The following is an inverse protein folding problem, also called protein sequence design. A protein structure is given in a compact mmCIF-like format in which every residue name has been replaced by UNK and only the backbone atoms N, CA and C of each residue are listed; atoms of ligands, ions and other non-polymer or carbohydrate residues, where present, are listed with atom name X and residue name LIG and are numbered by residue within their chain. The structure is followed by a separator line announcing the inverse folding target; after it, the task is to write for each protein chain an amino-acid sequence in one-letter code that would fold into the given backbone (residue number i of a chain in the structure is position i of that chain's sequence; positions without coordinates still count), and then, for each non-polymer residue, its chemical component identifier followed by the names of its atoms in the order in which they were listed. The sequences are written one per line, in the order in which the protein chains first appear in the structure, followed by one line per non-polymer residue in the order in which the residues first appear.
data_IF_972429674622
#
_entry.id   IF_972429674622
#
_cell.length_a   1.000
_cell.length_b   1.000
_cell.length_c   1.000
_cell.angle_alpha   90.00
_cell.angle_beta   90.00
_cell.angle_gamma   90.00
#
_symmetry.space_group_name_H-M   'P 1'
#
loop_
_entity.id
_entity.type
_entity.pdbx_description
1 polymer ?
#
# COMPACT_ATOMS: atom_id res chain seq x y z
N UNK A 1 -23.57 -28.72 -33.47
CA UNK A 1 -23.05 -27.64 -33.52
C UNK A 1 -23.44 -26.83 -32.75
N UNK A 2 -22.52 -26.63 -31.75
CA UNK A 2 -22.76 -25.96 -30.84
C UNK A 2 -21.71 -25.65 -30.02
N UNK A 3 -20.99 -24.50 -30.20
CA UNK A 3 -19.62 -24.30 -29.54
C UNK A 3 -20.06 -23.24 -28.57
N UNK A 4 -19.56 -24.26 -27.69
CA UNK A 4 -19.60 -23.62 -26.01
C UNK A 4 -18.55 -22.58 -26.06
N UNK A 5 -18.59 -21.23 -25.44
CA UNK A 5 -18.01 -20.19 -25.31
C UNK A 5 -16.79 -20.46 -24.00
N UNK A 6 -15.88 -21.16 -24.63
CA UNK A 6 -15.01 -20.92 -23.31
C UNK A 6 -14.58 -19.70 -22.49
N UNK A 7 -14.60 -19.74 -21.62
CA UNK A 7 -14.63 -17.87 -20.57
C UNK A 7 -13.41 -18.17 -20.91
N UNK A 8 -13.23 -16.57 -21.65
CA UNK A 8 -11.90 -16.47 -21.39
C UNK A 8 -10.72 -15.88 -20.28
N UNK A 9 -10.40 -17.13 -19.36
CA UNK A 9 -9.22 -16.60 -18.60
C UNK A 9 -8.91 -15.33 -18.43
N UNK A 10 -9.20 -14.53 -17.39
CA UNK A 10 -9.03 -13.42 -17.35
C UNK A 10 -6.98 -13.36 -17.46
N UNK A 11 -6.87 -12.93 -18.76
CA UNK A 11 -5.52 -13.06 -18.68
C UNK A 11 -4.45 -12.21 -17.97
N UNK A 12 -3.36 -13.24 -17.22
CA UNK A 12 -2.41 -12.26 -16.18
C UNK A 12 -2.09 -11.04 -16.64
N UNK A 13 -2.30 -9.70 -16.63
CA UNK A 13 -2.40 -8.49 -16.56
C UNK A 13 -1.33 -8.12 -15.21
N UNK A 14 -0.54 -8.84 -15.43
CA UNK A 14 0.66 -8.52 -14.43
C UNK A 14 0.64 -7.06 -13.49
N UNK A 15 0.25 -7.69 -12.23
CA UNK A 15 -0.42 -6.46 -11.88
C UNK A 15 1.31 -5.62 -11.13
N UNK A 16 0.98 -4.37 -11.49
CA UNK A 16 2.21 -3.72 -11.13
C UNK A 16 2.18 -2.72 -9.91
N UNK A 17 2.96 -2.43 -9.69
CA UNK A 17 3.32 -1.24 -8.23
C UNK A 17 4.33 -0.19 -9.01
N UNK A 18 3.31 1.29 -8.18
CA UNK A 18 5.20 1.97 -8.48
C UNK A 18 5.47 2.37 -7.30
N UNK A 19 6.62 1.88 -6.56
CA UNK A 19 7.00 1.69 -5.27
C UNK A 19 8.03 2.98 -5.00
N UNK A 20 7.91 3.61 -4.00
CA UNK A 20 8.65 4.83 -3.59
C UNK A 20 9.79 3.74 -3.04
N UNK A 21 10.97 3.85 -2.99
CA UNK A 21 12.60 3.21 -3.05
C UNK A 21 12.79 3.98 -0.99
N UNK A 22 12.83 2.99 -0.31
CA UNK A 22 13.23 3.27 1.02
C UNK A 22 14.16 3.43 1.52
N UNK A 23 15.01 3.63 0.53
CA UNK A 23 16.69 4.66 0.94
C UNK A 23 16.77 5.59 0.00
N UNK A 24 16.32 5.79 -1.03
CA UNK A 24 16.43 6.98 -1.81
C UNK A 24 15.13 7.82 -2.13
N UNK A 25 14.33 7.31 -1.75
CA UNK A 25 12.64 7.61 -2.40
C UNK A 25 12.38 7.67 -3.85
N UNK A 26 13.01 7.29 -4.58
CA UNK A 26 13.09 7.08 -6.03
C UNK A 26 11.89 6.33 -6.13
N UNK A 27 10.99 6.52 -7.15
CA UNK A 27 10.03 5.72 -7.64
C UNK A 27 10.01 5.13 -8.57
N UNK A 28 9.86 3.65 -8.21
CA UNK A 28 9.93 2.65 -9.27
C UNK A 28 8.77 1.45 -9.43
N UNK A 29 8.90 1.43 -10.85
CA UNK A 29 7.42 0.39 -11.49
C UNK A 29 8.07 -1.05 -11.11
N UNK A 30 7.46 -1.42 -10.12
CA UNK A 30 7.66 -3.15 -9.89
C UNK A 30 6.99 -3.82 -10.47
N UNK A 31 6.75 -4.91 -11.01
CA UNK A 31 6.02 -5.90 -11.64
C UNK A 31 5.71 -7.11 -10.40
N UNK A 32 4.67 -7.02 -9.33
CA UNK A 32 4.41 -7.82 -8.64
C UNK A 32 4.44 -9.35 -9.16
N UNK A 33 3.87 -9.65 -10.36
CA UNK A 33 4.04 -11.17 -10.36
C UNK A 33 5.55 -11.35 -10.06
N UNK A 34 6.85 -10.96 -10.68
CA UNK A 34 8.38 -11.37 -10.24
C UNK A 34 9.02 -10.77 -8.92
N UNK A 35 8.32 -10.73 -8.10
CA UNK A 35 8.43 -10.10 -6.49
C UNK A 35 9.55 -11.35 -6.20
N UNK A 36 9.79 -12.37 -5.99
CA UNK A 36 10.61 -13.67 -5.77
C UNK A 36 12.15 -13.34 -6.68
N UNK A 37 11.90 -12.68 -8.25
CA UNK A 37 12.90 -11.61 -8.55
C UNK A 37 13.98 -10.99 -7.85
N UNK A 38 13.34 -10.11 -6.42
CA UNK A 38 13.71 -9.83 -5.22
C UNK A 38 14.07 -8.11 -6.71
N UNK A 39 13.18 -7.16 -6.56
CA UNK A 39 13.23 -6.35 -7.92
C UNK A 39 14.24 -5.37 -6.97
N UNK A 40 15.23 -4.47 -7.68
CA UNK A 40 15.89 -3.67 -7.07
C UNK A 40 15.74 -2.13 -8.08
N UNK A 41 15.95 -0.82 -6.63
CA UNK A 41 15.54 0.52 -7.37
C UNK A 41 16.75 0.72 -8.49
N UNK A 42 16.29 1.12 -9.57
CA UNK A 42 16.77 1.33 -10.70
C UNK A 42 17.68 2.55 -10.61
N UNK A 43 17.64 3.63 -9.19
CA UNK A 43 18.76 4.70 -9.12
C UNK A 43 20.00 4.09 -7.98
N UNK A 44 19.66 3.57 -6.99
CA UNK A 44 20.67 3.27 -6.04
C UNK A 44 20.85 1.67 -6.08
N UNK A 45 20.35 0.91 -6.96
CA UNK A 45 20.52 -0.67 -6.77
C UNK A 45 20.25 -1.54 -5.95
N UNK A 46 19.68 -0.35 -4.30
CA UNK A 46 19.05 -1.45 -3.39
C UNK A 46 18.16 -2.26 -4.03
N UNK A 47 17.57 -3.35 -2.91
CA UNK A 47 16.44 -4.02 -2.79
C UNK A 47 15.25 -3.39 -2.96
N UNK A 48 14.35 -3.65 -3.23
CA UNK A 48 12.67 -2.89 -2.94
C UNK A 48 12.22 -4.05 -2.11
N UNK A 49 11.87 -3.63 -0.96
CA UNK A 49 11.34 -3.95 0.03
C UNK A 49 9.82 -4.33 0.36
N UNK A 50 9.13 -4.92 -0.49
CA UNK A 50 7.70 -5.18 -0.31
C UNK A 50 7.10 -6.02 0.49
N UNK A 51 8.12 -6.63 1.65
CA UNK A 51 7.46 -7.60 2.97
C UNK A 51 7.32 -6.71 3.84
N UNK A 52 7.46 -5.04 3.89
CA UNK A 52 6.73 -4.19 5.00
C UNK A 52 6.08 -3.15 4.72
N UNK A 53 5.78 -1.89 5.57
CA UNK A 53 5.33 -0.95 5.11
C UNK A 53 6.92 0.04 4.71
N UNK A 54 6.30 0.68 3.67
CA UNK A 54 7.21 1.57 2.43
C UNK A 54 6.73 2.83 2.99
N UNK A 55 7.88 3.25 3.21
CA UNK A 55 8.01 5.25 3.39
C UNK A 55 7.48 5.89 2.44
N UNK A 56 6.49 6.47 2.63
CA UNK A 56 5.66 7.64 1.25
C UNK A 56 5.94 8.81 2.04
N UNK A 57 6.27 9.78 0.85
CA UNK A 57 6.31 11.10 1.79
C UNK A 57 5.58 12.11 0.56
N UNK A 58 5.16 13.51 1.01
CA UNK A 58 4.73 14.55 0.16
C UNK A 58 5.00 14.42 -0.94
N UNK A 59 6.33 14.03 -1.19
CA UNK A 59 6.72 13.84 -2.98
C UNK A 59 6.42 12.86 -3.77
N UNK A 60 6.48 11.28 -3.00
CA UNK A 60 6.04 10.10 -3.36
C UNK A 60 4.79 9.53 -3.57
N UNK A 61 3.64 10.15 -2.52
CA UNK A 61 2.62 9.69 -2.25
C UNK A 61 1.62 9.42 -3.79
N UNK A 62 1.45 10.54 -4.43
CA UNK A 62 0.79 10.82 -5.45
C UNK A 62 1.02 9.85 -6.72
N UNK A 63 2.39 9.96 -7.08
CA UNK A 63 2.62 8.25 -8.10
C UNK A 63 2.35 6.94 -6.96
N UNK A 64 2.85 6.90 -6.34
CA UNK A 64 2.88 5.67 -5.59
C UNK A 64 0.86 5.15 -5.78
N UNK A 65 -0.01 6.38 -5.26
CA UNK A 65 -1.30 5.76 -5.16
C UNK A 65 -2.22 5.54 -7.15
N UNK A 66 -0.97 6.60 -7.58
CA UNK A 66 -2.03 6.74 -8.93
C UNK A 66 -1.35 5.02 -9.70
N UNK A 67 -0.08 4.93 -9.74
CA UNK A 67 0.54 4.10 -10.62
C UNK A 67 0.47 2.45 -9.59
N UNK A 68 -0.18 2.03 -9.10
CA UNK A 68 -0.61 0.74 -8.42
C UNK A 68 -1.46 0.20 -8.37
N UNK A 69 -1.54 -0.92 -9.06
CA UNK A 69 -2.93 -1.61 -9.47
C UNK A 69 -3.99 -2.17 -8.60
N UNK A 70 -2.97 -2.72 -7.68
CA UNK A 70 -3.18 -3.64 -6.09
C UNK A 70 -3.86 -2.08 -5.32
N UNK A 71 -4.21 -3.04 -4.13
CA UNK A 71 -4.77 -1.93 -2.75
C UNK A 71 -3.74 -1.08 -2.55
N UNK A 72 -3.08 0.22 -1.89
CA UNK A 72 -2.31 0.66 -1.20
C UNK A 72 -2.85 1.18 0.24
N UNK A 73 -2.33 0.44 1.30
CA UNK A 73 -2.41 0.86 2.20
C UNK A 73 -1.48 1.90 2.74
N UNK A 74 -2.02 3.16 3.85
CA UNK A 74 -1.30 4.59 4.24
C UNK A 74 -1.46 4.57 5.71
N UNK A 75 -0.59 3.76 6.42
CA UNK A 75 -0.48 4.03 8.06
C UNK A 75 0.27 5.17 8.43
N UNK A 76 -1.09 6.54 8.57
CA UNK A 76 -0.63 7.94 8.95
C UNK A 76 -0.34 7.85 10.58
N UNK A 77 1.16 8.07 10.69
CA UNK A 77 1.57 8.06 12.34
C UNK A 77 2.45 8.90 12.26
N UNK A 78 3.19 8.93 13.84
CA UNK A 78 4.33 9.76 14.29
C UNK A 78 4.89 8.57 15.29
N UNK A 79 6.10 8.74 15.08
CA UNK A 79 7.47 7.97 16.02
C UNK A 79 6.98 8.10 17.57
N UNK A 80 6.08 9.66 18.25
CA UNK A 80 5.87 9.80 19.63
C UNK A 80 4.36 8.52 20.02
N UNK A 81 3.52 8.22 18.65
CA UNK A 81 2.48 7.97 18.81
C UNK A 81 2.49 6.46 19.33
N UNK A 82 1.94 6.29 21.09
CA UNK A 82 1.73 4.78 21.48
C UNK A 82 0.84 3.63 20.90
N UNK A 83 0.00 4.68 20.53
CA UNK A 83 -1.06 3.78 19.66
C UNK A 83 -0.48 2.98 18.44
N UNK A 84 0.09 3.70 17.40
CA UNK A 84 1.00 3.48 16.30
C UNK A 84 1.93 2.73 16.70
N UNK A 85 3.02 2.59 17.67
CA UNK A 85 3.71 1.26 17.88
C UNK A 85 2.88 -0.55 18.20
N UNK A 86 1.44 0.15 18.50
CA UNK A 86 0.77 -1.39 18.59
C UNK A 86 0.49 -1.48 17.04
N UNK A 87 0.21 -0.27 16.31
CA UNK A 87 -0.59 -0.73 15.01
C UNK A 87 0.76 -1.39 14.00
N UNK A 88 1.93 -0.87 14.07
CA UNK A 88 2.98 -1.30 12.98
C UNK A 88 2.94 -2.62 12.90
N UNK A 89 3.38 -3.58 14.05
CA UNK A 89 3.27 -5.07 13.61
C UNK A 89 2.38 -5.64 13.20
N UNK A 90 1.31 -5.21 13.22
CA UNK A 90 0.04 -5.36 12.49
C UNK A 90 0.10 -5.37 11.21
N UNK A 91 0.42 -3.97 10.52
CA UNK A 91 1.12 -3.76 9.28
C UNK A 91 2.28 -4.44 8.76
N UNK A 92 3.17 -4.84 9.51
CA UNK A 92 4.28 -5.88 9.10
C UNK A 92 3.97 -7.14 8.48
N UNK A 93 2.83 -7.39 9.69
CA UNK A 93 2.51 -9.11 9.11
C UNK A 93 1.28 -8.77 7.95
N UNK A 94 0.72 -7.79 7.81
CA UNK A 94 -0.41 -7.66 6.60
C UNK A 94 0.88 -7.68 5.47
N UNK A 95 1.97 -6.87 5.63
CA UNK A 95 2.78 -6.96 4.07
C UNK A 95 3.66 -8.01 4.07
N UNK A 96 3.89 -8.55 4.92
CA UNK A 96 4.61 -10.12 4.41
C UNK A 96 3.27 -11.29 4.15
N UNK A 97 2.00 -11.01 4.47
CA UNK A 97 1.50 -12.13 4.26
C UNK A 97 0.40 -11.81 3.01
N UNK A 98 0.50 -10.56 2.68
CA UNK A 98 -0.35 -9.52 1.08
C UNK A 98 1.28 -9.38 0.56
N UNK A 99 2.20 -9.84 0.28
CA UNK A 99 3.19 -9.50 -0.48
C UNK A 99 2.30 -9.63 -2.47
N UNK A 100 2.73 -8.52 -3.04
CA UNK A 100 1.98 -9.07 -4.67
C UNK A 100 0.04 -8.74 -4.79
N UNK A 101 -0.35 -8.25 -3.39
CA UNK A 101 -1.94 -8.40 -3.35
C UNK A 101 -1.77 -7.02 -2.66
N UNK A 102 -1.41 -6.64 -1.71
CA UNK A 102 -1.51 -5.57 -1.24
C UNK A 102 -0.07 -4.53 -1.39
N UNK A 103 -0.39 -3.43 -1.16
CA UNK A 103 0.87 -2.48 -0.69
C UNK A 103 0.77 -1.65 0.38
N UNK A 104 1.32 -2.00 0.89
CA UNK A 104 1.45 -1.43 2.79
C UNK A 104 2.51 -0.25 2.69
N UNK A 105 2.07 0.87 3.05
CA UNK A 105 2.81 2.19 3.10
C UNK A 105 2.84 2.65 4.53
N UNK A 106 3.71 3.60 5.13
CA UNK A 106 3.52 4.62 6.21
C UNK A 106 4.15 5.97 5.63
N UNK A 107 3.34 6.70 6.36
CA UNK A 107 3.65 8.48 6.29
C UNK A 107 3.63 8.96 7.68
N UNK A 108 4.61 9.82 7.67
CA UNK A 108 5.28 10.19 9.28
C UNK A 108 4.42 11.91 8.95
N UNK A 109 3.27 11.84 9.67
CA UNK A 109 2.53 13.05 10.42
C UNK A 109 3.23 14.03 9.94
N UNK A 110 4.24 14.11 11.03
CA UNK A 110 5.21 15.44 11.36
C UNK A 110 5.87 15.68 10.61
N UNK A 111 6.64 14.97 9.44
CA UNK A 111 7.03 15.41 8.56
C UNK A 111 6.69 15.36 6.84
N UNK A 112 5.46 15.08 6.70
CA UNK A 112 4.72 14.78 5.78
C UNK A 112 3.53 15.76 5.77
N UNK A 113 3.32 16.97 6.45
CA UNK A 113 2.26 18.09 7.25
C UNK A 113 0.81 18.15 5.53
N UNK A 114 1.49 18.75 4.83
CA UNK A 114 0.74 18.69 3.02
C UNK A 114 0.16 17.46 2.75
N UNK A 115 0.55 16.26 2.62
CA UNK A 115 -0.61 14.72 2.91
C UNK A 115 -0.93 14.91 3.77
N UNK A 116 -0.81 14.86 5.39
CA UNK A 116 -1.58 14.93 6.62
C UNK A 116 -2.82 15.82 6.49
N UNK A 117 -2.66 17.30 6.44
CA UNK A 117 -3.48 18.12 5.91
C UNK A 117 -4.56 17.78 4.72
N UNK A 118 -3.83 17.44 3.76
CA UNK A 118 -4.58 17.10 2.14
C UNK A 118 -6.15 15.82 2.54
N UNK A 119 -5.33 14.90 3.26
CA UNK A 119 -5.84 14.07 3.69
C UNK A 119 -6.87 13.85 5.12
N UNK A 120 -7.20 14.80 5.78
CA UNK A 120 -7.52 15.13 6.70
C UNK A 120 -7.41 14.66 7.73
N UNK A 121 -5.98 14.10 8.27
CA UNK A 121 -5.58 13.53 9.75
C UNK A 121 -5.70 14.38 10.48
N UNK A 122 -6.21 13.56 11.26
CA UNK A 122 -7.41 14.46 12.83
C UNK A 122 -6.38 14.07 13.86
N UNK A 123 -6.17 11.95 13.85
CA UNK A 123 -5.92 11.56 15.05
C UNK A 123 -4.92 10.50 14.40
N UNK A 124 -4.30 10.34 15.06
CA UNK A 124 -2.93 8.67 14.89
C UNK A 124 -2.80 7.48 15.50
N UNK A 125 -2.66 6.28 14.89
CA UNK A 125 -3.33 5.99 13.81
C UNK A 125 -3.90 6.18 13.14
N UNK A 126 -3.81 6.84 12.09
CA UNK A 126 -4.97 6.26 11.09
C UNK A 126 -4.52 5.37 9.32
N UNK A 127 -5.46 5.02 9.11
CA UNK A 127 -5.28 4.08 8.20
C UNK A 127 -6.19 4.59 6.73
N UNK A 128 -5.52 4.36 5.93
CA UNK A 128 -5.97 4.94 4.56
C UNK A 128 -6.15 3.81 3.46
N UNK A 129 -7.27 3.64 2.88
CA UNK A 129 -7.04 2.59 1.54
C UNK A 129 -7.31 2.87 0.18
N UNK A 130 -6.34 2.86 -0.36
CA UNK A 130 -6.76 3.19 -1.76
C UNK A 130 -6.84 2.29 -2.98
N UNK A 131 -7.18 2.23 -3.96
CA UNK A 131 -7.56 1.84 -4.97
C UNK A 131 -7.93 2.83 -6.38
N UNK A 132 -7.12 2.22 -7.54
CA UNK A 132 -6.64 3.26 -9.09
C UNK A 132 -6.79 4.26 -8.06
N UNK A 133 -5.56 4.88 -7.03
CA UNK A 133 -5.61 6.29 -6.93
C UNK A 133 -6.74 7.00 -6.10
N UNK A 134 -7.99 6.60 -6.04
CA UNK A 134 -8.88 6.85 -4.82
C UNK A 134 -9.35 6.52 -3.80
N UNK A 135 -9.29 6.68 -2.40
CA UNK A 135 -9.32 6.58 -1.17
C UNK A 135 -11.13 5.83 -1.57
N UNK A 136 -10.77 4.51 -1.07
CA UNK A 136 -11.52 3.48 -1.05
C UNK A 136 -12.11 2.85 0.55
N UNK A 137 -11.20 3.94 1.70
CA UNK A 137 -11.92 2.61 2.88
C UNK A 137 -10.89 4.07 3.59
N UNK A 138 -11.16 3.81 5.45
CA UNK A 138 -10.69 4.62 6.02
C UNK A 138 -10.99 3.73 7.75
N UNK A 139 -9.74 4.04 8.63
CA UNK A 139 -10.60 3.70 9.77
C UNK A 139 -9.05 5.18 10.55
N UNK A 140 -9.64 5.18 11.79
CA UNK A 140 -9.25 5.94 12.96
C UNK A 140 -8.56 5.34 14.26
N UNK A 141 -7.35 4.95 14.12
CA UNK A 141 -7.14 4.32 15.97
C UNK A 141 -6.37 2.77 15.34
N UNK A 142 -5.81 2.55 16.10
CA UNK A 142 -5.01 1.13 16.01
C UNK A 142 -5.95 -0.44 16.03
N UNK A 143 -6.41 -1.27 15.30
CA UNK A 143 -6.99 -2.49 15.42
C UNK A 143 -6.47 -3.64 15.18
N UNK A 144 -6.74 -4.88 15.45
CA UNK A 144 -6.42 -5.98 15.12
C UNK A 144 -6.23 -6.86 13.65
N UNK A 145 -5.80 -7.30 13.41
CA UNK A 145 -5.28 -8.19 11.73
C UNK A 145 -6.54 -8.45 11.45
N UNK A 146 -7.87 -9.39 12.12
CA UNK A 146 -9.09 -9.51 11.84
C UNK A 146 -9.73 -8.27 11.23
N UNK A 147 -9.69 -7.19 11.99
CA UNK A 147 -10.51 -5.97 11.42
C UNK A 147 -9.78 -4.86 10.16
N UNK A 148 -8.45 -5.31 10.18
CA UNK A 148 -7.31 -4.54 8.99
C UNK A 148 -7.95 -5.39 7.61
N UNK A 149 -8.01 -6.66 8.04
CA UNK A 149 -8.77 -7.30 6.94
C UNK A 149 -10.10 -7.58 6.26
N UNK A 150 -11.13 -7.21 7.24
CA UNK A 150 -12.80 -7.20 7.07
C UNK A 150 -12.38 -5.22 6.26
N UNK A 151 -11.46 -4.46 6.84
CA UNK A 151 -11.47 -2.75 5.92
C UNK A 151 -10.85 -2.93 4.86
N UNK A 152 -10.13 -4.13 4.28
CA UNK A 152 -9.52 -4.25 3.01
C UNK A 152 -10.76 -4.49 2.11
N UNK A 153 -11.23 -5.74 2.66
CA UNK A 153 -12.35 -6.88 2.13
C UNK A 153 -13.67 -5.87 1.66
N UNK A 154 -14.19 -4.65 2.27
CA UNK A 154 -15.15 -3.82 2.00
C UNK A 154 -14.62 -2.70 1.52
N UNK A 155 -13.79 -2.59 1.36
CA UNK A 155 -13.20 -1.52 0.23
C UNK A 155 -12.60 -1.70 -0.79
N UNK A 156 -12.36 -2.79 -1.39
CA UNK A 156 -11.93 -3.72 -2.54
C UNK A 156 -12.85 -4.12 -3.02
N UNK A 157 -13.91 -4.72 -2.51
CA UNK A 157 -15.15 -5.16 -3.32
C UNK A 157 -16.75 -4.60 -3.60
N UNK A 158 -16.32 -3.27 -3.69
CA UNK A 158 -17.19 -2.15 -3.65
C UNK A 158 -17.72 -2.27 -5.20
N UNK A 159 -18.74 -2.65 -5.73
CA UNK A 159 -18.86 -1.99 -7.12
C UNK A 159 -18.61 -0.99 -7.88
#
# INVERSE_FOLDING_TARGET
MEREVESVAVTEIGKRATVACPFCATLNRVDLARIADRPRCGNCGRPILLDRPIPVTDATIDGVIAGTDVPVVMDCYADWCGPCKIMAPVLDDLARDRQGDVLVTKLDTDRNQATARRFDIRAIPTLLVFRNGQEVGRHAGAIPRQQLDALLGSSINRP
#
